data_IF_858698168052
#
_entry.id   IF_858698168052
#
_cell.length_a   1.000
_cell.length_b   1.000
_cell.length_c   1.000
_cell.angle_alpha   90.00
_cell.angle_beta   90.00
_cell.angle_gamma   90.00
#
_symmetry.space_group_name_H-M   'P 1'
#
loop_
_entity.id
_entity.type
_entity.pdbx_description
1 polymer ?
#
# COMPACT_ATOMS: atom_id res chain seq x y z
N UNK A 1 -9.51 -2.23 13.21
CA UNK A 1 -8.67 -1.26 13.81
C UNK A 1 -8.30 -0.48 12.22
N UNK A 2 -7.94 0.53 11.86
CA UNK A 2 -7.16 1.56 11.09
C UNK A 2 -5.73 1.57 11.26
N UNK A 3 -5.15 1.34 10.17
CA UNK A 3 -3.52 1.72 10.34
C UNK A 3 -3.33 2.28 9.46
N UNK A 4 -1.75 2.84 9.38
CA UNK A 4 -1.11 3.76 8.21
C UNK A 4 0.02 3.25 8.56
N UNK A 5 1.05 3.56 7.38
CA UNK A 5 2.26 3.58 7.42
C UNK A 5 3.16 4.90 6.70
N UNK A 6 4.56 5.23 6.82
CA UNK A 6 5.30 5.98 6.37
C UNK A 6 5.50 6.34 5.48
N UNK A 7 5.00 4.92 4.26
CA UNK A 7 5.34 5.48 3.34
C UNK A 7 3.76 5.86 2.58
N UNK A 8 2.62 5.32 3.06
CA UNK A 8 1.40 5.79 2.56
C UNK A 8 1.28 7.77 3.00
N UNK A 9 2.16 7.82 4.37
CA UNK A 9 2.14 8.95 4.70
C UNK A 9 2.62 10.18 3.66
N UNK A 10 4.27 9.36 3.62
CA UNK A 10 5.04 10.41 2.16
C UNK A 10 4.67 10.30 1.01
N UNK A 11 3.56 10.01 0.51
CA UNK A 11 2.42 10.29 -0.76
C UNK A 11 1.28 10.68 -0.58
N UNK A 12 0.78 11.13 0.61
CA UNK A 12 -0.60 11.85 0.64
C UNK A 12 0.00 13.38 1.47
N UNK A 13 0.45 13.43 2.42
CA UNK A 13 0.86 14.32 3.00
C UNK A 13 1.35 15.77 2.00
N UNK A 14 2.51 15.55 1.05
CA UNK A 14 2.88 17.05 0.48
C UNK A 14 1.63 17.27 -0.59
N UNK A 15 1.16 16.53 -1.02
CA UNK A 15 -0.19 16.96 -1.80
C UNK A 15 -1.52 17.66 -0.94
N UNK A 16 -1.42 17.31 0.55
CA UNK A 16 -2.28 18.19 0.87
C UNK A 16 -2.01 19.51 1.84
N UNK A 17 -0.37 19.26 1.97
CA UNK A 17 0.27 20.55 2.61
C UNK A 17 0.36 21.75 1.57
N UNK A 18 0.12 21.26 0.27
CA UNK A 18 -0.36 22.31 -0.88
C UNK A 18 -1.64 22.67 -1.13
N UNK A 19 -2.07 22.21 -0.64
CA UNK A 19 -4.26 22.09 -0.56
C UNK A 19 -3.96 22.73 0.80
N UNK A 20 -2.98 23.33 1.97
CA UNK A 20 -3.15 23.71 3.06
C UNK A 20 -4.42 23.23 3.82
N UNK A 21 -4.32 21.91 4.08
CA UNK A 21 -5.54 20.57 4.70
C UNK A 21 -4.81 20.44 5.25
N UNK A 22 -5.04 21.48 6.67
CA UNK A 22 -4.09 20.73 8.24
C UNK A 22 -4.88 19.97 9.10
N UNK A 23 -6.36 20.16 9.13
CA UNK A 23 -7.46 19.15 9.48
C UNK A 23 -7.10 18.02 9.16
N UNK A 24 -6.86 17.48 7.70
CA UNK A 24 -6.82 15.99 6.90
C UNK A 24 -5.28 15.87 7.65
N UNK A 25 -4.39 16.41 7.53
CA UNK A 25 -3.04 16.06 7.78
C UNK A 25 -2.90 15.31 9.55
N UNK A 26 -3.46 16.29 10.51
CA UNK A 26 -3.79 16.24 11.65
C UNK A 26 -4.55 14.87 11.99
N UNK A 27 -5.53 14.49 11.29
CA UNK A 27 -6.23 13.14 11.61
C UNK A 27 -5.90 12.00 11.12
N UNK A 28 -4.51 12.06 10.23
CA UNK A 28 -4.36 11.34 9.11
C UNK A 28 -2.70 10.79 10.37
N UNK A 29 -2.45 11.64 10.88
CA UNK A 29 -0.87 11.67 12.01
C UNK A 29 -1.60 11.33 13.23
N UNK A 30 -3.05 10.94 13.37
CA UNK A 30 -3.25 10.21 14.57
C UNK A 30 -3.96 9.04 14.43
N UNK A 31 -3.93 8.67 13.73
CA UNK A 31 -3.54 7.35 12.96
C UNK A 31 -2.73 6.26 13.18
N UNK A 32 -2.62 5.09 14.30
CA UNK A 32 -1.96 4.08 14.14
C UNK A 32 -0.90 3.33 13.39
N UNK A 33 0.65 3.80 13.58
CA UNK A 33 1.51 3.26 12.38
C UNK A 33 1.64 1.54 12.53
N UNK A 34 1.51 0.90 11.57
CA UNK A 34 2.44 0.07 11.20
C UNK A 34 3.69 -0.05 10.75
N UNK A 35 5.15 -0.05 11.40
CA UNK A 35 5.96 -0.43 11.04
C UNK A 35 6.26 -1.03 9.81
N UNK A 36 7.44 -0.37 8.92
CA UNK A 36 7.65 -1.07 7.69
C UNK A 36 8.85 -2.28 7.67
N UNK A 37 9.14 -3.41 7.88
CA UNK A 37 10.14 -4.41 7.64
C UNK A 37 9.96 -5.14 6.03
N UNK A 38 10.81 -4.20 5.68
CA UNK A 38 11.64 -4.23 3.99
C UNK A 38 12.10 -5.68 3.93
N UNK A 39 11.73 -6.41 3.60
CA UNK A 39 12.30 -7.89 2.91
C UNK A 39 12.59 -7.56 1.43
N UNK A 40 13.43 -7.09 0.69
CA UNK A 40 14.23 -7.06 -0.75
C UNK A 40 14.06 -7.73 -1.70
N UNK A 41 14.59 -9.20 -0.72
CA UNK A 41 14.53 -9.74 -1.44
C UNK A 41 13.30 -10.70 -2.03
N UNK A 42 11.81 -10.37 -0.94
CA UNK A 42 10.57 -11.09 -1.64
C UNK A 42 9.73 -9.79 -2.34
N UNK A 43 10.49 -8.36 -2.43
CA UNK A 43 9.95 -7.43 -3.40
C UNK A 43 10.23 -7.55 -4.44
N UNK A 44 11.76 -7.58 -4.78
CA UNK A 44 12.29 -8.72 -5.74
C UNK A 44 11.23 -9.96 -6.73
N UNK A 45 11.20 -10.94 -5.78
CA UNK A 45 10.25 -11.90 -6.48
C UNK A 45 8.90 -11.54 -6.36
N UNK A 46 8.15 -10.59 -5.66
CA UNK A 46 6.89 -10.16 -6.72
C UNK A 46 6.94 -9.22 -7.87
N UNK A 47 7.69 -8.49 -7.56
CA UNK A 47 7.95 -7.63 -8.95
C UNK A 47 8.19 -8.43 -10.11
N UNK A 48 9.07 -9.22 -9.61
CA UNK A 48 9.02 -10.65 -10.84
C UNK A 48 8.21 -11.36 -11.30
N UNK A 49 6.90 -12.10 -10.36
CA UNK A 49 6.19 -12.26 -10.46
C UNK A 49 5.14 -11.41 -11.60
N UNK A 50 4.80 -10.20 -10.88
CA UNK A 50 4.04 -9.16 -11.75
C UNK A 50 4.29 -9.07 -12.72
N UNK A 51 5.71 -9.07 -13.35
CA UNK A 51 6.31 -8.95 -15.00
C UNK A 51 5.53 -10.21 -15.58
N UNK A 52 6.29 -11.75 -15.26
CA UNK A 52 5.52 -12.25 -15.46
C UNK A 52 4.89 -12.60 -16.09
N UNK A 53 3.87 -12.42 -15.29
CA UNK A 53 2.45 -12.74 -15.56
C UNK A 53 1.62 -11.49 -16.29
N UNK A 54 2.44 -10.42 -16.99
CA UNK A 54 2.07 -9.09 -17.77
C UNK A 54 1.58 -7.95 -17.03
N UNK A 55 1.27 -8.29 -15.61
CA UNK A 55 1.09 -6.75 -14.71
C UNK A 55 2.27 -6.02 -14.60
N UNK A 56 2.53 -4.75 -15.69
CA UNK A 56 3.47 -3.68 -15.55
C UNK A 56 2.82 -2.84 -15.07
N UNK A 57 3.83 -1.79 -14.75
CA UNK A 57 3.75 -0.41 -14.28
C UNK A 57 3.48 -0.16 -12.79
N UNK A 58 3.69 -1.81 -12.15
CA UNK A 58 3.26 -1.38 -10.46
C UNK A 58 4.73 -0.79 -10.11
N UNK A 59 4.89 0.02 -8.89
CA UNK A 59 5.46 1.17 -8.49
C UNK A 59 5.91 -0.68 -6.95
N UNK A 60 7.49 0.22 -6.79
CA UNK A 60 8.23 -0.29 -5.75
C UNK A 60 6.99 -0.17 -4.10
N UNK A 61 7.08 1.30 -4.31
CA UNK A 61 5.95 1.06 -3.02
C UNK A 61 4.65 0.47 -2.91
N UNK A 62 3.99 0.54 -3.76
CA UNK A 62 2.93 -0.31 -4.03
C UNK A 62 3.12 -1.83 -3.67
N UNK A 63 4.37 -2.59 -3.77
CA UNK A 63 4.70 -3.92 -3.23
C UNK A 63 5.13 -3.60 -1.85
N UNK A 64 5.59 -2.46 -1.46
CA UNK A 64 6.42 -2.95 0.03
C UNK A 64 4.83 -2.39 1.15
N UNK A 65 3.81 -1.69 0.36
CA UNK A 65 2.30 -1.66 1.06
C UNK A 65 1.71 -3.09 1.17
N UNK A 66 2.08 -3.78 0.00
CA UNK A 66 1.85 -5.24 -0.16
C UNK A 66 2.56 -6.19 1.20
N UNK A 67 3.81 -6.02 0.90
CA UNK A 67 4.41 -6.57 1.77
C UNK A 67 4.34 -6.68 3.30
N UNK A 68 4.09 -5.00 3.69
CA UNK A 68 3.52 -4.99 5.06
C UNK A 68 1.77 -5.51 5.42
N UNK A 69 1.01 -5.43 4.74
CA UNK A 69 -0.12 -5.70 4.76
C UNK A 69 -0.05 -7.26 5.39
N UNK A 70 0.59 -8.12 4.08
CA UNK A 70 0.79 -9.81 4.46
C UNK A 70 1.36 -9.87 6.10
N UNK A 71 2.91 -9.06 6.67
CA UNK A 71 3.81 -9.39 7.49
C UNK A 71 2.47 -9.30 8.71
N UNK A 72 1.76 -7.82 8.49
CA UNK A 72 0.74 -8.07 9.85
C UNK A 72 -0.22 -8.76 9.63
N UNK A 73 -0.81 -9.13 8.86
CA UNK A 73 -1.69 -10.15 8.47
C UNK A 73 -3.07 -9.49 8.28
N UNK A 74 -3.34 -7.84 7.51
CA UNK A 74 -4.00 -6.70 7.60
C UNK A 74 -4.77 -6.61 5.62
N UNK A 75 -5.67 -6.30 5.69
CA UNK A 75 -6.57 -6.02 4.57
C UNK A 75 -5.67 -4.96 4.26
N UNK A 76 -5.57 -4.76 2.97
CA UNK A 76 -5.66 -3.42 2.41
C UNK A 76 -6.73 -2.52 1.56
N UNK A 77 -7.03 -1.49 2.09
CA UNK A 77 -8.50 -0.79 1.45
C UNK A 77 -7.21 0.36 0.55
N UNK A 78 -7.77 0.62 -0.45
CA UNK A 78 -7.63 0.84 -1.85
C UNK A 78 -8.25 1.32 -2.66
N UNK A 79 -8.00 2.38 -3.63
CA UNK A 79 -8.99 2.57 -4.92
C UNK A 79 -8.30 2.50 -5.99
N UNK A 80 -6.84 1.88 -5.94
CA UNK A 80 -6.03 1.70 -6.64
C UNK A 80 -6.45 -0.22 -7.36
N UNK A 81 -6.01 0.44 -8.64
CA UNK A 81 -6.40 -1.29 -9.62
C UNK A 81 -4.87 -2.03 -9.38
N UNK A 82 -3.69 -1.43 -9.26
CA UNK A 82 -2.70 -2.37 -9.16
C UNK A 82 -3.11 -3.51 -7.54
N UNK A 83 -3.44 -3.09 -6.71
CA UNK A 83 -3.87 -4.27 -5.96
C UNK A 83 -4.24 -5.28 -5.75
N UNK A 84 -5.63 -4.95 -6.67
CA UNK A 84 -6.30 -5.75 -7.43
C UNK A 84 -5.87 -6.66 -8.08
N UNK A 85 -4.90 -6.46 -9.03
CA UNK A 85 -4.42 -7.00 -10.04
C UNK A 85 -3.52 -7.75 -9.57
N UNK A 86 -2.48 -7.65 -8.45
CA UNK A 86 -1.94 -7.97 -7.52
C UNK A 86 -1.92 -9.54 -6.92
N UNK A 87 -3.54 -9.25 -6.56
CA UNK A 87 -3.93 -10.45 -5.66
C UNK A 87 -3.88 -11.65 -6.07
N UNK A 88 -4.10 -12.37 -6.98
CA UNK A 88 -3.76 -13.57 -7.32
C UNK A 88 -2.41 -13.97 -7.42
N UNK A 89 -1.48 -12.52 -7.85
CA UNK A 89 -0.13 -12.98 -8.47
C UNK A 89 0.90 -13.36 -7.70
N UNK A 90 0.92 -12.78 -6.35
CA UNK A 90 1.25 -12.65 -4.99
C UNK A 90 0.62 -13.03 -3.68
N UNK A 91 -0.47 -13.61 -4.23
CA UNK A 91 -1.28 -14.20 -3.04
C UNK A 91 -1.56 -13.12 -1.99
N UNK A 92 -2.12 -11.95 -2.26
CA UNK A 92 -2.69 -11.10 -1.34
C UNK A 92 -3.62 -11.15 -0.73
N UNK A 93 -3.91 -11.09 0.54
CA UNK A 93 -5.10 -11.33 1.26
C UNK A 93 -5.68 -10.39 1.48
N UNK A 94 -6.28 -10.25 1.18
CA UNK A 94 -8.22 -9.30 0.98
C UNK A 94 -8.30 -7.64 0.61
N UNK A 95 -8.21 -7.35 -0.80
CA UNK A 95 -7.92 -6.10 -1.07
C UNK A 95 -9.34 -5.68 -1.48
N UNK A 96 -9.69 -4.54 -0.08
CA UNK A 96 -10.92 -4.33 -0.64
C UNK A 96 -11.19 -2.61 -0.49
N UNK A 97 -12.44 -2.17 -1.04
CA UNK A 97 -11.85 -0.84 -2.33
C UNK A 97 -13.44 -0.75 -2.76
N UNK A 98 -14.11 0.48 -2.37
CA UNK A 98 -15.48 1.36 -2.61
C UNK A 98 -16.43 0.33 -4.05
N UNK A 99 -17.25 -0.53 -3.95
CA UNK A 99 -17.74 -1.50 -4.82
C UNK A 99 -19.03 -1.53 -3.50
N UNK A 100 -20.00 -0.72 -3.18
CA UNK A 100 -21.23 -0.35 -3.64
C UNK A 100 -21.94 0.93 -3.88
#
# INVERSE_FOLDING_TARGET
MLFVNDLILSEIIPFLKIKKEKRVISLLNSINRLALNINWNQIIDFQYKCLKTGINGIGIPDLIIAQNAMQNHCAIYSLDKHFKMMKNTINLVNVNGASQ
#
